data_IF_352864505692
#
_entry.id   IF_352864505692
#
_cell.length_a   1.000
_cell.length_b   1.000
_cell.length_c   1.000
_cell.angle_alpha   90.00
_cell.angle_beta   90.00
_cell.angle_gamma   90.00
#
_symmetry.space_group_name_H-M   'P 1'
#
loop_
_entity.id
_entity.type
_entity.pdbx_description
1 polymer ?
#
# COMPACT_ATOMS: atom_id res chain seq x y z
N UNK A 1 12.65 -31.90 9.06
CA UNK A 1 11.41 -31.81 8.57
C UNK A 1 10.20 -30.91 9.12
N UNK A 2 9.54 -31.28 10.57
CA UNK A 2 8.97 -30.93 10.85
C UNK A 2 8.59 -29.33 11.74
N UNK A 3 9.71 -28.94 11.72
CA UNK A 3 9.89 -27.26 12.44
C UNK A 3 9.49 -26.55 10.88
N UNK A 4 10.05 -26.65 9.93
CA UNK A 4 10.55 -26.03 8.68
C UNK A 4 9.11 -25.83 8.05
N UNK A 5 8.37 -27.09 7.75
CA UNK A 5 6.89 -27.09 7.84
C UNK A 5 6.20 -26.04 8.23
N UNK A 6 6.24 -26.52 9.56
CA UNK A 6 5.51 -25.36 10.92
C UNK A 6 5.77 -24.53 10.13
N UNK A 7 6.91 -23.58 10.31
CA UNK A 7 7.02 -22.33 10.28
C UNK A 7 6.65 -21.71 9.16
N UNK A 8 7.01 -22.35 7.31
CA UNK A 8 6.32 -21.86 6.35
C UNK A 8 5.05 -21.69 6.28
N UNK A 9 3.85 -22.80 7.10
CA UNK A 9 2.86 -22.55 7.43
C UNK A 9 2.27 -21.21 7.67
N UNK A 10 2.60 -21.02 9.17
CA UNK A 10 2.78 -20.16 10.13
C UNK A 10 2.86 -18.88 9.33
N UNK A 11 4.09 -18.66 8.53
CA UNK A 11 4.80 -17.50 7.66
C UNK A 11 3.63 -16.69 6.86
N UNK A 12 3.19 -18.11 6.05
CA UNK A 12 2.20 -18.12 5.01
C UNK A 12 0.76 -17.57 5.58
N UNK A 13 0.25 -18.06 6.85
CA UNK A 13 -1.20 -17.34 7.78
C UNK A 13 -0.75 -16.22 7.56
N UNK A 14 0.31 -15.96 8.75
CA UNK A 14 0.51 -14.30 9.10
C UNK A 14 0.57 -13.28 7.71
N UNK A 15 0.77 -13.92 6.77
CA UNK A 15 1.04 -13.25 5.45
C UNK A 15 -0.04 -12.85 4.70
N UNK A 16 -1.13 -13.38 4.50
CA UNK A 16 -2.43 -13.68 4.09
C UNK A 16 -3.07 -12.93 4.93
N UNK A 17 -3.26 -12.80 6.13
CA UNK A 17 -4.04 -11.99 6.97
C UNK A 17 -3.33 -10.58 7.26
N UNK A 18 -2.14 -10.43 7.12
CA UNK A 18 -1.64 -9.19 6.63
C UNK A 18 -2.34 -8.85 5.81
N UNK A 19 -2.13 -8.78 4.60
CA UNK A 19 -2.81 -8.47 3.47
C UNK A 19 -4.51 -8.51 3.41
N UNK A 20 -5.31 -9.25 4.03
CA UNK A 20 -7.07 -8.97 4.17
C UNK A 20 -7.10 -7.80 5.19
N UNK A 21 -6.22 -7.77 6.25
CA UNK A 21 -6.08 -6.85 7.19
C UNK A 21 -6.10 -5.02 6.24
N UNK A 22 -4.71 -5.65 5.52
CA UNK A 22 -4.22 -4.10 4.40
C UNK A 22 -5.19 -3.37 3.53
N UNK A 23 -6.18 -4.65 2.86
CA UNK A 23 -7.45 -4.54 2.56
C UNK A 23 -8.66 -3.99 3.13
N UNK A 24 -8.80 -4.11 3.95
CA UNK A 24 -9.59 -3.88 4.93
C UNK A 24 -9.85 -2.91 5.49
N UNK A 25 -8.42 -2.45 5.61
CA UNK A 25 -8.37 -1.11 6.15
C UNK A 25 -7.89 0.29 5.06
N UNK A 26 -7.70 -0.15 3.97
CA UNK A 26 -7.15 0.89 2.62
C UNK A 26 -8.87 1.30 2.42
N UNK A 27 -8.95 2.53 1.98
CA UNK A 27 -9.70 3.01 1.19
C UNK A 27 -9.86 2.84 -0.22
N UNK A 28 -10.90 2.95 -1.02
CA UNK A 28 -11.49 2.35 -2.47
C UNK A 28 -10.03 3.26 -3.39
N UNK A 29 -9.83 2.49 -4.14
CA UNK A 29 -8.36 2.11 -5.37
C UNK A 29 -8.47 4.32 -5.50
N UNK A 30 -8.12 4.72 -5.21
CA UNK A 30 -8.18 6.58 -5.61
C UNK A 30 -7.23 6.50 -7.31
N UNK A 31 -7.76 6.84 -8.42
CA UNK A 31 -6.90 6.95 -9.46
C UNK A 31 -6.39 8.53 -9.50
N UNK A 32 -6.68 9.19 -8.62
CA UNK A 32 -5.93 10.64 -8.54
C UNK A 32 -5.11 10.88 -7.71
N UNK A 33 -4.85 9.43 -6.72
CA UNK A 33 -3.54 9.98 -5.88
C UNK A 33 -2.48 8.62 -6.28
N UNK A 34 -2.27 8.00 -7.43
CA UNK A 34 -1.62 6.62 -7.78
C UNK A 34 -0.54 7.50 -7.82
N UNK A 35 0.81 7.55 -7.53
CA UNK A 35 1.90 7.83 -7.86
C UNK A 35 2.10 7.09 -8.98
N UNK A 36 3.11 8.23 -9.69
CA UNK A 36 3.63 7.30 -10.83
C UNK A 36 4.37 6.07 -10.47
N UNK A 37 3.93 5.26 -11.75
CA UNK A 37 4.51 3.66 -12.03
C UNK A 37 6.18 4.15 -11.89
N UNK A 38 7.09 4.86 -11.74
CA UNK A 38 8.43 5.12 -11.70
C UNK A 38 8.68 6.64 -10.98
N UNK A 39 8.99 6.54 -9.58
CA UNK A 39 8.80 7.60 -8.49
C UNK A 39 10.44 7.83 -8.61
N UNK A 40 11.30 8.34 -9.54
CA UNK A 40 12.84 8.71 -9.57
C UNK A 40 13.50 9.87 -8.43
N UNK A 41 13.10 9.37 -7.22
CA UNK A 41 13.25 10.59 -6.13
C UNK A 41 12.75 11.96 -6.19
N UNK A 42 11.94 12.50 -5.78
CA UNK A 42 11.77 13.81 -5.12
C UNK A 42 10.39 13.70 -4.52
N UNK A 43 9.64 12.90 -4.56
CA UNK A 43 8.11 13.21 -3.53
C UNK A 43 7.13 14.24 -3.96
N UNK A 44 6.98 14.85 -5.48
CA UNK A 44 5.69 15.44 -6.03
C UNK A 44 4.65 15.02 -5.11
N UNK A 45 4.27 15.30 -3.69
CA UNK A 45 2.97 15.19 -3.07
C UNK A 45 2.05 16.08 -4.21
N UNK A 46 1.23 15.66 -4.30
CA UNK A 46 0.08 16.80 -5.21
C UNK A 46 -0.54 17.77 -4.89
N UNK A 47 -0.13 18.05 -3.25
CA UNK A 47 -0.23 19.11 -2.60
C UNK A 47 0.67 20.57 -2.69
N UNK A 48 1.77 20.47 -3.56
CA UNK A 48 2.35 21.47 -3.92
C UNK A 48 2.25 22.67 -4.63
N UNK A 49 1.12 22.05 -5.81
CA UNK A 49 1.40 22.76 -6.92
C UNK A 49 0.20 23.92 -6.99
N UNK A 50 -0.19 24.92 -7.51
CA UNK A 50 -0.84 26.19 -7.01
C UNK A 50 -2.17 25.75 -7.79
N UNK A 51 -2.19 24.53 -8.74
CA UNK A 51 -3.74 24.34 -9.01
C UNK A 51 -4.15 22.98 -8.42
N UNK A 52 -3.52 22.61 -7.29
CA UNK A 52 -3.77 21.46 -6.66
C UNK A 52 -4.43 21.66 -5.07
N UNK A 53 -4.71 22.97 -4.73
CA UNK A 53 -5.55 23.26 -3.62
C UNK A 53 -6.94 23.33 -4.61
N UNK A 54 -8.04 22.65 -3.51
CA UNK A 54 -9.60 22.91 -3.92
C UNK A 54 -9.68 23.89 -3.44
N UNK A 55 -10.42 24.33 -3.78
CA UNK A 55 -11.29 25.85 -3.44
C UNK A 55 -12.23 25.72 -2.30
N UNK A 56 -12.13 26.48 -1.56
CA UNK A 56 -13.21 26.53 -0.35
C UNK A 56 -14.37 26.62 -0.60
#
# INVERSE_FOLDING_TARGET
MRTRKLTAGLTMALLFGLVLFDQAQSGGLNRFDAPPLIAWGSGQAAGGAHCAALPQ
#
